data_IF_956722252842
#
_entry.id   IF_956722252842
#
_cell.length_a   1.000
_cell.length_b   1.000
_cell.length_c   1.000
_cell.angle_alpha   90.00
_cell.angle_beta   90.00
_cell.angle_gamma   90.00
#
_symmetry.space_group_name_H-M   'P 1'
#
loop_
_entity.id
_entity.type
_entity.pdbx_description
1 polymer ?
#
# COMPACT_ATOMS: atom_id res chain seq x y z
N UNK A 1 13.43 8.87 1.85
CA UNK A 1 12.26 8.12 1.16
C UNK A 1 11.18 8.56 1.40
N UNK A 2 10.21 8.63 -0.03
CA UNK A 2 8.95 9.99 -0.22
C UNK A 2 8.19 9.67 -1.35
N UNK A 3 6.86 8.96 -1.31
CA UNK A 3 6.36 9.03 -2.84
C UNK A 3 5.93 10.45 -3.22
N UNK A 4 6.12 10.30 -4.19
CA UNK A 4 5.85 11.57 -5.52
C UNK A 4 4.38 11.45 -6.02
N UNK A 5 4.38 9.78 -6.36
CA UNK A 5 3.08 9.99 -7.58
C UNK A 5 2.85 8.25 -7.39
N UNK A 6 1.48 8.36 -6.80
CA UNK A 6 0.74 6.86 -6.97
C UNK A 6 -0.37 6.86 -8.31
N UNK A 7 -0.30 5.66 -8.88
CA UNK A 7 -1.59 5.63 -9.57
C UNK A 7 -2.35 4.39 -9.58
N UNK A 8 -3.86 3.89 -9.34
CA UNK A 8 -4.04 2.66 -9.27
C UNK A 8 -5.27 2.37 -9.93
N UNK A 9 -5.10 1.05 -10.66
CA UNK A 9 -6.16 0.88 -12.15
C UNK A 9 -6.56 -0.52 -11.40
N UNK A 10 -7.99 -0.28 -11.26
CA UNK A 10 -8.55 -1.63 -11.16
C UNK A 10 -8.43 -2.38 -9.43
N UNK A 11 -8.08 -1.02 -8.85
CA UNK A 11 -7.71 -1.51 -7.07
C UNK A 11 -9.14 -1.29 -6.24
N UNK A 12 -9.59 -1.69 -5.68
CA UNK A 12 -10.86 -1.71 -4.76
C UNK A 12 -11.63 -1.01 -5.44
N UNK A 13 -12.37 -0.15 -4.86
CA UNK A 13 -13.64 0.79 -5.27
C UNK A 13 -12.93 1.81 -6.75
N UNK A 14 -11.37 1.99 -7.36
CA UNK A 14 -10.81 2.49 -8.06
C UNK A 14 -10.70 1.80 -9.49
N UNK A 15 -11.58 2.28 -10.49
CA UNK A 15 -11.16 2.31 -12.11
C UNK A 15 -9.76 2.76 -12.03
N UNK A 16 -9.61 3.86 -11.84
CA UNK A 16 -8.39 4.55 -12.15
C UNK A 16 -7.94 5.50 -11.69
N UNK A 17 -6.99 5.83 -10.47
CA UNK A 17 -6.76 6.77 -10.08
C UNK A 17 -5.51 7.68 -9.67
N UNK A 18 -5.31 8.69 -9.86
CA UNK A 18 -3.74 9.04 -9.55
C UNK A 18 -3.47 10.01 -8.30
N UNK A 19 -2.68 10.06 -7.82
CA UNK A 19 -2.75 10.92 -6.44
C UNK A 19 -1.18 11.37 -6.46
N UNK A 20 -0.89 13.11 -6.63
CA UNK A 20 0.35 13.13 -6.25
C UNK A 20 0.70 13.90 -5.12
N UNK A 21 2.04 13.89 -4.61
CA UNK A 21 2.02 14.05 -3.20
C UNK A 21 3.35 14.76 -3.24
N UNK A 22 3.53 15.81 -2.50
CA UNK A 22 4.36 16.69 -1.92
C UNK A 22 5.35 16.23 -0.42
N UNK A 23 6.60 17.15 -0.84
CA UNK A 23 7.24 16.57 0.44
C UNK A 23 6.37 16.88 1.44
N UNK A 24 6.96 16.08 2.71
CA UNK A 24 6.40 16.14 3.60
C UNK A 24 5.24 15.73 4.52
N UNK A 25 4.60 16.81 4.93
CA UNK A 25 3.11 16.00 5.40
C UNK A 25 1.85 16.08 4.59
N UNK A 26 1.58 15.21 4.15
CA UNK A 26 0.33 15.47 3.27
C UNK A 26 -1.37 15.12 3.99
N UNK A 27 -2.59 15.47 3.83
CA UNK A 27 -3.50 14.94 4.67
C UNK A 27 -4.42 14.93 3.57
N UNK A 28 -4.98 13.54 3.46
CA UNK A 28 -6.09 12.92 3.13
C UNK A 28 -7.47 13.33 3.19
N UNK A 29 -8.24 13.76 2.88
CA UNK A 29 -9.48 14.01 3.47
C UNK A 29 -10.68 13.71 2.53
N UNK A 30 -11.76 13.89 2.69
CA UNK A 30 -13.14 13.57 2.33
C UNK A 30 -14.53 13.06 2.87
N UNK A 31 -15.21 13.12 2.14
CA UNK A 31 -16.70 11.86 2.55
C UNK A 31 -16.56 10.37 2.56
N UNK A 32 -15.74 10.20 1.55
CA UNK A 32 -15.75 8.74 1.53
C UNK A 32 -14.47 8.12 2.30
N UNK A 33 -14.89 7.92 3.19
CA UNK A 33 -13.77 7.07 4.62
C UNK A 33 -13.66 5.95 3.63
N UNK A 34 -13.84 4.87 2.76
CA UNK A 34 -13.53 3.81 2.22
C UNK A 34 -12.27 4.42 1.39
N UNK A 35 -12.38 5.32 0.39
CA UNK A 35 -11.49 6.06 -0.62
C UNK A 35 -10.00 6.09 -0.21
N UNK A 36 -10.66 6.73 1.06
CA UNK A 36 -9.17 7.16 2.01
C UNK A 36 -8.41 6.26 2.38
N UNK A 37 -8.93 5.03 3.05
CA UNK A 37 -8.36 3.91 3.63
C UNK A 37 -7.88 2.97 2.73
N UNK A 38 -8.46 2.53 1.28
CA UNK A 38 -8.04 1.87 0.18
C UNK A 38 -6.79 3.01 -0.69
N UNK A 39 -6.38 4.14 -0.50
CA UNK A 39 -5.60 4.78 -0.89
C UNK A 39 -4.32 4.49 0.25
N UNK A 40 -4.28 4.89 1.57
CA UNK A 40 -3.56 4.34 2.62
C UNK A 40 -2.80 2.53 2.38
N UNK A 41 -4.12 1.71 2.39
CA UNK A 41 -3.27 0.61 1.96
C UNK A 41 -2.77 0.01 0.59
N UNK A 42 -2.87 1.05 -0.37
CA UNK A 42 -1.70 0.70 -1.43
C UNK A 42 -0.59 1.51 -0.96
N UNK A 43 -0.46 2.38 -0.37
CA UNK A 43 1.09 2.82 0.17
C UNK A 43 1.23 1.98 1.18
N UNK A 44 0.57 0.96 2.01
CA UNK A 44 0.97 0.08 2.50
C UNK A 44 2.11 -0.96 1.67
N UNK A 45 1.35 -1.68 0.84
CA UNK A 45 1.16 -2.51 -0.03
C UNK A 45 2.81 -2.14 -0.83
N UNK A 46 2.89 -0.86 -1.21
CA UNK A 46 3.93 -0.57 -1.82
C UNK A 46 4.86 -0.69 -1.11
N UNK A 47 5.29 -0.66 0.11
CA UNK A 47 6.38 -0.92 0.97
C UNK A 47 6.56 -2.44 1.70
N UNK A 48 5.37 -2.90 2.06
CA UNK A 48 5.06 -4.30 2.70
C UNK A 48 5.11 -5.59 1.50
N UNK A 49 4.37 -5.22 0.17
CA UNK A 49 4.48 -5.94 -0.66
C UNK A 49 2.41 -6.62 -0.48
N UNK A 50 2.17 -6.57 0.57
CA UNK A 50 0.79 -7.27 1.43
C UNK A 50 -0.16 -5.83 1.39
N UNK A 51 -1.37 -6.13 1.89
CA UNK A 51 -2.28 -5.64 2.05
C UNK A 51 -2.17 -6.01 3.76
N UNK A 52 -2.53 -4.79 4.31
CA UNK A 52 -2.74 -4.85 6.02
C UNK A 52 -4.38 -4.58 6.68
N UNK A 53 -4.82 -5.28 6.05
CA UNK A 53 -6.46 -5.52 6.08
C UNK A 53 -7.25 -6.72 5.60
N UNK A 54 -6.62 -7.31 4.44
CA UNK A 54 -6.53 -8.40 4.01
C UNK A 54 -4.99 -9.32 3.52
N UNK A 55 -5.36 -10.78 3.68
CA UNK A 55 -4.55 -11.87 3.44
C UNK A 55 -4.56 -12.23 2.15
N UNK A 56 -6.02 -12.23 1.24
CA UNK A 56 -6.43 -12.42 -0.11
C UNK A 56 -6.39 -11.28 -0.98
N UNK A 57 -5.39 -11.58 -1.95
CA UNK A 57 -4.90 -10.55 -2.79
C UNK A 57 -6.14 -10.25 -3.84
N UNK A 58 -6.88 -11.24 -3.81
CA UNK A 58 -7.71 -10.87 -4.82
C UNK A 58 -9.03 -10.21 -4.43
N UNK A 59 -9.66 -9.96 -3.17
CA UNK A 59 -9.77 -9.18 -2.54
C UNK A 59 -10.08 -7.73 -2.81
N UNK A 60 -8.56 -7.46 -3.26
CA UNK A 60 -7.66 -6.08 -3.92
C UNK A 60 -8.08 -5.72 -4.95
N UNK A 61 -8.76 -6.66 -5.97
CA UNK A 61 -9.29 -6.32 -7.15
C UNK A 61 -10.26 -6.18 -6.95
N UNK A 62 -10.70 -4.30 -7.81
CA UNK A 62 -12.50 -4.32 -8.16
C UNK A 62 -13.05 -4.92 -8.65
N UNK A 63 -14.26 -4.58 -8.01
CA UNK A 63 -15.57 -5.56 -9.05
C UNK A 63 -15.67 -5.59 -9.99
N UNK A 64 -15.45 -6.83 -10.92
CA UNK A 64 -15.82 -6.77 -12.50
C UNK A 64 -14.59 -6.43 -13.23
N UNK A 65 -13.39 -6.49 -12.47
CA UNK A 65 -12.15 -6.14 -12.69
C UNK A 65 -11.22 -7.65 -12.80
N UNK A 66 -10.47 -8.16 -14.08
CA UNK A 66 -9.24 -8.97 -14.21
C UNK A 66 -8.50 -8.92 -13.08
N UNK A 67 -7.43 -7.56 -13.45
CA UNK A 67 -6.66 -7.68 -12.37
C UNK A 67 -6.88 -6.16 -11.46
N UNK A 68 -5.88 -6.20 -10.86
CA UNK A 68 -5.83 -4.30 -10.27
C UNK A 68 -3.92 -4.13 -10.15
N UNK A 69 -3.82 -2.81 -10.17
CA UNK A 69 -2.15 -2.51 -10.83
C UNK A 69 -2.10 -1.11 -9.96
N UNK A 70 -0.94 -1.22 -9.06
CA UNK A 70 -0.17 -0.23 -8.06
C UNK A 70 0.99 -0.01 -8.79
N UNK A 71 0.87 1.34 -9.15
CA UNK A 71 1.80 2.12 -9.66
C UNK A 71 2.38 3.09 -9.45
N UNK A 72 3.88 3.44 -8.66
CA UNK A 72 4.00 4.33 -7.50
C UNK A 72 5.77 5.05 -8.18
N UNK A 73 5.71 6.07 -8.21
CA UNK A 73 6.73 6.76 -8.33
C UNK A 73 7.28 7.25 -7.07
N UNK A 74 8.56 6.64 -6.58
CA UNK A 74 9.05 6.76 -5.40
C UNK A 74 10.53 7.94 -5.51
N UNK A 75 11.07 8.31 -4.14
CA UNK A 75 12.87 8.57 -4.28
C UNK A 75 13.20 7.88 -3.41
N UNK A 76 14.09 7.00 -2.91
CA UNK A 76 14.86 6.55 -2.40
C UNK A 76 16.19 6.36 -2.40
N UNK A 77 17.06 6.65 -1.66
CA UNK A 77 18.87 7.15 -1.46
C UNK A 77 18.68 7.93 -2.51
N UNK A 78 18.55 9.23 -2.82
CA UNK A 78 18.45 10.32 -3.73
C UNK A 78 18.25 9.84 -5.27
N UNK A 79 17.51 8.34 -5.54
CA UNK A 79 17.24 8.25 -6.58
C UNK A 79 15.68 7.98 -6.90
N UNK A 80 14.85 8.26 -7.95
CA UNK A 80 13.82 7.72 -8.43
C UNK A 80 14.12 6.61 -8.87
N UNK A 81 12.72 5.83 -8.19
CA UNK A 81 12.53 4.64 -8.79
C UNK A 81 10.73 4.46 -9.09
N UNK A 82 10.82 3.61 -10.11
CA UNK A 82 8.78 2.91 -10.02
C UNK A 82 8.93 2.08 -9.59
N UNK A 83 7.93 1.51 -8.27
CA UNK A 83 6.99 0.58 -8.00
C UNK A 83 6.17 0.23 -8.83
N UNK A 84 6.04 -0.99 -8.86
CA UNK A 84 4.75 -1.42 -9.62
C UNK A 84 4.53 -3.12 -9.31
N UNK A 85 3.31 -2.98 -8.84
CA UNK A 85 2.48 -4.43 -8.14
C UNK A 85 1.34 -4.59 -9.18
N UNK A 86 1.23 -5.78 -9.59
CA UNK A 86 0.49 -6.46 -10.40
C UNK A 86 -0.47 -7.44 -9.42
N UNK A 87 -1.77 -7.03 -9.67
CA UNK A 87 -2.67 -8.78 -9.12
C UNK A 87 -3.69 -9.23 -9.89
N UNK A 88 -3.41 -10.11 -10.17
CA UNK A 88 -4.50 -10.99 -10.63
C UNK A 88 -5.29 -11.98 -10.45
N UNK A 89 -6.57 -12.50 -10.23
CA UNK A 89 -7.21 -13.33 -9.77
C UNK A 89 -6.37 -15.31 -10.12
N UNK A 90 -6.11 -15.88 -9.11
CA UNK A 90 -5.39 -17.07 -9.20
C UNK A 90 -4.13 -17.23 -9.62
N UNK A 91 -3.45 -15.83 -9.83
CA UNK A 91 -2.09 -16.11 -10.12
C UNK A 91 -1.22 -15.36 -9.00
N UNK A 92 -0.18 -15.32 -9.07
CA UNK A 92 0.74 -14.86 -8.00
C UNK A 92 1.07 -13.56 -8.29
N UNK A 93 1.20 -12.91 -7.32
CA UNK A 93 1.41 -11.23 -7.80
C UNK A 93 2.59 -11.33 -8.11
N UNK A 94 2.55 -9.88 -9.02
CA UNK A 94 4.06 -9.12 -9.11
C UNK A 94 4.64 -8.44 -9.09
N UNK A 95 5.76 -8.08 -8.45
CA UNK A 95 6.48 -7.37 -8.12
C UNK A 95 7.54 -6.27 -8.95
N UNK A 96 7.52 -5.71 -9.12
CA UNK A 96 8.76 -4.86 -9.73
C UNK A 96 9.27 -3.84 -9.38
N UNK A 97 10.61 -2.96 -9.32
CA UNK A 97 11.01 -1.91 -9.30
C UNK A 97 11.85 -1.53 -10.33
N UNK A 98 11.53 -0.82 -10.93
CA UNK A 98 12.03 -0.41 -12.51
C UNK A 98 12.42 -1.17 -12.91
N UNK A 99 11.00 -1.79 -13.27
CA UNK A 99 11.13 -3.23 -14.33
C UNK A 99 11.62 -4.47 -14.01
N UNK A 100 12.45 -4.48 -12.58
CA UNK A 100 13.11 -5.80 -12.22
C UNK A 100 12.20 -6.37 -11.02
N UNK A 101 12.09 -7.45 -11.67
CA UNK A 101 11.57 -8.54 -10.79
C UNK A 101 11.91 -8.49 -8.90
N UNK A 102 10.78 -8.25 -8.04
CA UNK A 102 11.20 -8.08 -6.61
C UNK A 102 10.57 -9.00 -5.67
N UNK A 103 10.95 -9.36 -4.58
CA UNK A 103 10.33 -10.07 -3.83
C UNK A 103 9.87 -9.22 -2.50
N UNK A 104 8.44 -9.26 -2.12
CA UNK A 104 7.69 -8.53 -0.57
C UNK A 104 9.08 -8.26 0.17
N UNK A 105 9.61 -9.07 0.49
CA UNK A 105 11.20 -8.45 1.44
C UNK A 105 12.22 -7.75 1.00
N UNK A 106 12.30 -7.39 -0.58
CA UNK A 106 12.92 -6.40 -1.03
C UNK A 106 12.86 -5.32 -1.33
N UNK A 107 11.40 -5.18 -1.07
CA UNK A 107 10.50 -3.16 -1.00
C UNK A 107 11.10 -2.39 0.06
N UNK A 108 11.28 -3.07 1.29
CA UNK A 108 11.97 -2.61 2.49
C UNK A 108 12.72 -1.99 1.76
N UNK A 109 13.53 -2.01 0.91
CA UNK A 109 15.17 -1.08 0.48
C UNK A 109 14.54 -0.06 -0.02
N UNK A 110 13.36 0.14 -0.82
CA UNK A 110 12.90 0.89 -1.29
C UNK A 110 12.08 2.05 -1.02
N UNK A 111 11.56 1.16 0.24
CA UNK A 111 10.07 2.41 0.78
C UNK A 111 10.13 1.56 2.01
N UNK A 112 10.22 2.17 2.98
CA UNK A 112 9.40 2.09 4.76
C UNK A 112 8.68 2.58 4.88
N UNK A 113 7.43 2.06 5.57
CA UNK A 113 6.25 2.55 5.82
C UNK A 113 5.97 2.28 7.85
N UNK A 114 5.50 2.91 8.18
CA UNK A 114 4.52 2.91 9.60
C UNK A 114 3.46 3.44 9.36
N UNK A 115 2.53 2.13 10.07
CA UNK A 115 1.35 2.66 9.80
C UNK A 115 0.37 2.49 11.00
N UNK A 116 -0.03 3.53 11.26
CA UNK A 116 -0.76 3.75 12.58
C UNK A 116 -1.98 4.04 12.53
N UNK A 117 -3.05 3.32 13.00
CA UNK A 117 -4.41 3.34 12.71
C UNK A 117 -5.18 3.27 14.25
N UNK A 118 -6.61 4.41 14.10
CA UNK A 118 -7.46 4.09 15.45
C UNK A 118 -7.35 3.34 16.47
N UNK A 119 -7.47 1.76 15.30
CA UNK A 119 -7.32 0.46 16.23
C UNK A 119 -5.90 0.24 17.24
N UNK A 120 -4.79 0.85 16.86
CA UNK A 120 -3.56 1.31 17.80
C UNK A 120 -3.78 1.86 18.88
N UNK A 121 -4.58 2.67 18.67
CA UNK A 121 -4.93 3.31 20.09
C UNK A 121 -5.24 2.71 21.19
N UNK A 122 -6.20 1.56 20.91
CA UNK A 122 -6.72 0.49 21.99
C UNK A 122 -5.96 -0.07 22.37
N UNK A 123 -4.42 -0.26 22.21
CA UNK A 123 -3.06 -0.53 23.15
C UNK A 123 -3.42 -0.47 24.35
N UNK A 124 -3.65 0.61 24.74
CA UNK A 124 -3.49 1.05 26.14
C UNK A 124 -5.04 0.18 27.08
N UNK A 125 -5.77 0.48 26.06
CA UNK A 125 -7.39 -0.08 26.83
C UNK A 125 -7.44 -1.58 26.81
N UNK A 126 -6.69 -2.21 25.75
CA UNK A 126 -6.73 -3.49 25.46
C UNK A 126 -5.70 -4.60 25.99
N UNK A 127 -4.50 -3.58 26.68
CA UNK A 127 -3.40 -4.78 27.23
C UNK A 127 -2.57 -5.29 26.77
N UNK A 128 -1.57 -6.20 26.95
CA UNK A 128 -0.34 -6.69 26.73
C UNK A 128 -0.50 -7.32 25.60
N UNK A 129 -1.66 -8.01 25.14
CA UNK A 129 -1.75 -8.97 23.78
C UNK A 129 -2.08 -8.13 22.73
N UNK A 130 -2.90 -7.02 22.76
CA UNK A 130 -2.55 -5.89 21.38
C UNK A 130 -1.42 -5.30 21.02
N UNK A 131 -0.66 -5.05 22.19
CA UNK A 131 0.44 -4.56 22.81
C UNK A 131 1.44 -5.17 21.52
N UNK A 132 1.80 -6.31 21.83
CA UNK A 132 2.00 -7.86 21.34
C UNK A 132 2.01 -8.05 20.10
N UNK A 133 0.82 -8.00 19.03
CA UNK A 133 0.13 -7.60 17.96
C UNK A 133 0.77 -6.88 17.40
N UNK A 134 0.89 -5.68 17.81
CA UNK A 134 1.78 -4.54 17.33
C UNK A 134 3.07 -4.64 17.03
N UNK A 135 3.62 -5.11 18.25
CA UNK A 135 5.37 -5.43 18.07
C UNK A 135 5.54 -6.13 17.13
N UNK A 136 4.78 -7.28 16.78
CA UNK A 136 4.91 -8.81 16.04
C UNK A 136 4.70 -8.34 14.67
N UNK A 137 3.79 -6.89 13.97
CA UNK A 137 3.83 -6.95 13.00
C UNK A 137 5.23 -6.29 12.20
#
# INVERSE_FOLDING_TARGET
MRINRIALNGFRNYDFETADFSPGTNVIYGENAQGKTNLLESVYMLAMGRSFRTRFDRELIGFGCDSAEILADVVSHEREQTVRILLRSGVRKQITVNSVKKTASELGETLNVVLFCPDDLNLIKEGAAARRRLMDN
#
